data_IF_071528963596
#
_entry.id   IF_071528963596
#
_cell.length_a   1.000
_cell.length_b   1.000
_cell.length_c   1.000
_cell.angle_alpha   90.00
_cell.angle_beta   90.00
_cell.angle_gamma   90.00
#
_symmetry.space_group_name_H-M   'P 1'
#
loop_
_entity.id
_entity.type
_entity.pdbx_description
1 polymer ?
#
# COMPACT_ATOMS: atom_id res chain seq x y z
N UNK A 1 -11.87 13.50 -3.92
CA UNK A 1 -11.40 14.88 -4.52
C UNK A 1 -10.84 15.51 -5.68
N UNK A 2 -10.20 14.53 -6.89
CA UNK A 2 -10.42 14.20 -8.17
C UNK A 2 -11.47 15.10 -8.86
N UNK A 3 -13.02 14.55 -8.18
CA UNK A 3 -14.22 14.90 -8.65
C UNK A 3 -14.69 16.18 -8.30
N UNK A 4 -14.39 17.16 -7.13
CA UNK A 4 -14.55 18.23 -6.37
C UNK A 4 -13.83 18.82 -7.23
N UNK A 5 -12.38 19.00 -7.41
CA UNK A 5 -11.49 19.37 -8.91
C UNK A 5 -12.35 20.08 -10.29
N UNK A 6 -12.95 18.50 -10.65
CA UNK A 6 -13.21 18.75 -11.67
C UNK A 6 -14.41 19.48 -11.56
N UNK A 7 -15.61 19.37 -10.52
CA UNK A 7 -16.70 19.95 -10.46
C UNK A 7 -16.52 21.62 -10.15
N UNK A 8 -15.33 21.93 -9.97
CA UNK A 8 -14.93 23.26 -9.37
C UNK A 8 -15.32 23.49 -7.81
N UNK A 9 -15.68 22.43 -7.04
CA UNK A 9 -15.70 22.71 -5.79
C UNK A 9 -14.65 22.88 -4.70
N UNK A 10 -13.71 23.01 -5.34
CA UNK A 10 -12.31 22.96 -4.97
C UNK A 10 -11.15 23.13 -6.04
N UNK A 11 -10.04 24.18 -5.90
CA UNK A 11 -8.93 24.17 -6.93
C UNK A 11 -7.70 23.33 -6.71
N UNK A 12 -7.45 23.06 -5.36
CA UNK A 12 -6.17 22.94 -4.86
C UNK A 12 -6.50 22.19 -3.58
N UNK A 13 -5.71 21.11 -3.58
CA UNK A 13 -5.56 19.67 -2.14
C UNK A 13 -4.42 19.81 -2.26
N UNK A 14 -3.92 19.33 -1.05
CA UNK A 14 -2.34 18.71 -0.33
C UNK A 14 -3.36 16.89 -0.27
N UNK A 15 -3.26 15.94 -1.00
CA UNK A 15 -3.15 14.56 -0.23
C UNK A 15 -1.89 14.04 0.63
N UNK A 16 -1.75 13.93 1.70
CA UNK A 16 -0.51 13.51 2.62
C UNK A 16 -0.92 12.59 3.75
N UNK A 17 -0.39 11.66 3.64
CA UNK A 17 -0.13 10.32 4.80
C UNK A 17 1.49 10.25 5.36
N UNK A 18 1.33 9.40 6.97
CA UNK A 18 2.43 9.33 7.48
C UNK A 18 2.66 8.59 8.29
N UNK A 19 2.93 7.18 8.61
CA UNK A 19 3.54 6.49 9.90
C UNK A 19 4.96 6.69 10.50
N UNK A 20 4.49 6.69 11.87
CA UNK A 20 6.09 7.09 12.61
C UNK A 20 6.17 5.86 13.52
N UNK A 21 5.68 4.70 13.17
CA UNK A 21 5.56 3.38 14.25
C UNK A 21 6.83 2.84 15.03
N UNK A 22 7.61 2.99 14.13
CA UNK A 22 8.92 3.14 15.53
C UNK A 22 8.89 3.78 16.14
N UNK A 23 9.09 5.00 15.96
CA UNK A 23 9.32 6.00 17.07
C UNK A 23 7.99 6.13 18.12
N UNK A 24 6.79 5.21 17.86
CA UNK A 24 5.90 5.68 18.44
C UNK A 24 5.85 4.45 19.50
N UNK A 25 6.28 3.39 18.97
CA UNK A 25 6.52 1.74 19.69
C UNK A 25 7.42 2.42 20.91
N UNK A 26 8.56 2.99 20.38
CA UNK A 26 9.65 3.20 21.73
C UNK A 26 9.33 4.51 22.77
N UNK A 27 8.55 5.41 22.00
CA UNK A 27 7.92 6.40 23.12
C UNK A 27 6.52 5.78 24.20
N UNK A 28 5.90 5.18 23.61
CA UNK A 28 4.86 4.39 24.53
C UNK A 28 5.59 3.60 25.79
N UNK A 29 6.86 2.66 25.32
CA UNK A 29 7.68 1.80 26.19
C UNK A 29 8.13 3.01 27.15
N UNK A 30 8.00 4.46 27.00
CA UNK A 30 8.58 4.75 28.26
C UNK A 30 8.33 5.93 28.62
N UNK A 31 6.71 6.47 27.94
CA UNK A 31 5.73 7.68 28.64
C UNK A 31 4.16 7.59 28.32
N UNK A 32 3.49 7.82 28.83
CA UNK A 32 2.18 7.80 28.17
C UNK A 32 2.35 9.67 27.62
N UNK A 33 1.89 9.42 26.52
CA UNK A 33 2.24 10.70 25.62
C UNK A 33 0.53 11.24 25.34
N UNK A 34 0.49 12.64 25.37
CA UNK A 34 -0.47 13.22 24.73
C UNK A 34 -0.48 13.77 23.50
N UNK A 35 -1.70 13.10 22.64
CA UNK A 35 -2.68 13.24 21.33
C UNK A 35 -3.12 14.08 21.32
N UNK A 36 -3.94 14.95 22.35
CA UNK A 36 -4.39 16.30 21.95
C UNK A 36 -4.17 17.34 21.04
N UNK A 37 -4.48 17.75 20.08
CA UNK A 37 -4.26 18.88 19.37
C UNK A 37 -5.07 19.58 18.87
N UNK A 38 -4.99 20.54 19.31
CA UNK A 38 -6.32 21.90 18.96
C UNK A 38 -5.69 22.31 17.65
N UNK A 39 -6.80 22.44 16.65
CA UNK A 39 -6.55 23.15 15.44
C UNK A 39 -7.82 24.08 14.73
N UNK A 40 -7.53 24.94 14.26
CA UNK A 40 -8.50 26.23 14.37
C UNK A 40 -9.16 25.60 12.97
N UNK A 41 -8.51 25.09 11.97
CA UNK A 41 -9.17 24.90 10.60
C UNK A 41 -10.58 23.25 10.88
N UNK A 42 -11.44 23.11 9.81
CA UNK A 42 -12.64 21.99 10.13
C UNK A 42 -11.99 20.46 10.09
N UNK A 43 -12.19 19.80 11.07
CA UNK A 43 -11.83 18.40 11.04
C UNK A 43 -12.99 17.82 10.36
N UNK A 44 -13.30 16.97 9.30
CA UNK A 44 -13.73 15.98 9.25
C UNK A 44 -13.42 14.45 9.56
N UNK A 45 -13.67 13.86 10.44
CA UNK A 45 -13.25 12.52 10.95
C UNK A 45 -14.37 11.38 10.35
N UNK A 46 -13.22 10.74 9.32
CA UNK A 46 -14.07 9.44 8.52
C UNK A 46 -14.14 8.36 9.69
N UNK A 47 -13.87 8.24 10.66
CA UNK A 47 -13.19 7.26 10.84
C UNK A 47 -12.58 5.77 10.53
N UNK A 48 -12.19 5.00 11.30
CA UNK A 48 -12.04 3.21 10.65
C UNK A 48 -12.33 2.81 9.53
N UNK A 49 -13.52 2.92 9.48
CA UNK A 49 -14.66 2.56 8.36
C UNK A 49 -15.33 1.62 8.59
N UNK A 50 -16.15 0.61 7.73
CA UNK A 50 -16.33 -1.27 8.32
C UNK A 50 -15.60 -1.65 8.19
N UNK A 51 -15.70 -2.67 9.49
CA UNK A 51 -15.09 -3.76 9.49
C UNK A 51 -15.28 -4.65 8.42
N UNK A 52 -13.71 -5.15 8.23
CA UNK A 52 -13.42 -6.59 7.12
C UNK A 52 -13.87 -8.09 7.79
N UNK A 53 -13.99 -8.35 9.02
CA UNK A 53 -14.22 -9.21 9.86
C UNK A 53 -15.50 -9.11 10.64
N UNK A 54 -16.38 -10.44 11.05
CA UNK A 54 -17.79 -10.69 11.94
C UNK A 54 -16.74 -10.47 13.32
N UNK A 55 -17.25 -10.79 14.81
CA UNK A 55 -16.86 -11.04 15.86
C UNK A 55 -16.60 -12.63 15.60
N UNK A 56 -17.48 -13.57 15.01
CA UNK A 56 -17.01 -14.62 14.66
C UNK A 56 -16.00 -15.19 14.83
N UNK A 57 -15.52 -14.38 13.41
CA UNK A 57 -14.23 -14.76 12.46
C UNK A 57 -13.06 -14.28 13.61
N UNK A 58 -13.30 -13.00 14.13
CA UNK A 58 -12.35 -12.75 14.93
C UNK A 58 -11.66 -13.49 15.81
N UNK A 59 -12.83 -13.95 16.40
CA UNK A 59 -12.87 -14.87 17.84
C UNK A 59 -12.18 -16.34 17.45
N UNK A 60 -11.78 -16.55 15.64
CA UNK A 60 -11.00 -17.74 15.24
C UNK A 60 -9.72 -17.16 14.83
N UNK A 61 -9.10 -15.74 15.16
CA UNK A 61 -8.12 -15.74 14.62
C UNK A 61 -8.17 -14.98 13.16
N UNK A 62 -9.25 -14.76 12.65
CA UNK A 62 -9.35 -14.18 10.86
C UNK A 62 -10.20 -12.78 11.27
N UNK A 63 -9.12 -11.87 11.19
CA UNK A 63 -8.77 -10.10 11.86
C UNK A 63 -7.83 -9.68 11.38
N UNK A 64 -6.39 -10.82 11.80
CA UNK A 64 -5.55 -9.38 11.37
C UNK A 64 -4.58 -10.49 10.45
N UNK A 65 -4.19 -9.32 9.46
CA UNK A 65 -3.11 -9.80 8.09
C UNK A 65 -2.22 -10.74 8.50
N UNK A 66 -1.54 -10.53 9.49
CA UNK A 66 -1.07 -12.19 9.84
C UNK A 66 -1.21 -13.28 9.48
N UNK A 67 -2.72 -13.46 10.22
CA UNK A 67 -3.28 -14.60 9.99
C UNK A 67 -4.37 -15.11 8.91
N UNK A 68 -5.09 -14.12 8.65
CA UNK A 68 -6.35 -14.26 7.46
C UNK A 68 -5.49 -14.19 5.88
N UNK A 69 -4.42 -13.73 5.75
CA UNK A 69 -4.14 -13.60 4.79
C UNK A 69 -3.30 -15.35 4.27
N UNK A 70 -2.54 -15.83 4.63
CA UNK A 70 -2.09 -17.16 4.48
C UNK A 70 -3.47 -18.00 4.66
N UNK A 71 -4.43 -17.94 5.04
CA UNK A 71 -5.80 -18.46 4.46
C UNK A 71 -5.66 -18.69 3.26
N UNK A 72 -5.89 -17.43 2.89
CA UNK A 72 -5.84 -17.12 0.81
C UNK A 72 -4.91 -17.57 0.06
N UNK A 73 -3.91 -17.56 0.67
CA UNK A 73 -2.28 -18.19 0.27
C UNK A 73 -2.03 -19.71 0.15
N UNK A 74 -2.81 -20.60 0.83
CA UNK A 74 -3.22 -22.02 1.15
C UNK A 74 -4.08 -22.55 -0.09
N UNK A 75 -5.00 -21.57 -0.09
CA UNK A 75 -6.85 -21.75 -0.36
C UNK A 75 -5.97 -21.53 -2.35
N UNK A 76 -5.11 -20.98 -2.77
CA UNK A 76 -4.55 -20.12 -4.08
C UNK A 76 -3.68 -21.69 -4.35
N UNK A 77 -2.83 -22.00 -3.45
CA UNK A 77 -1.86 -23.15 -3.46
C UNK A 77 -2.72 -24.70 -4.25
N UNK A 78 -3.86 -24.67 -3.13
CA UNK A 78 -4.45 -25.84 -3.05
C UNK A 78 -5.02 -25.64 -4.70
N UNK A 79 -6.01 -24.72 -5.11
CA UNK A 79 -6.25 -24.10 -6.35
C UNK A 79 -5.31 -25.19 -7.76
N UNK A 80 -4.50 -24.26 -7.47
CA UNK A 80 -3.36 -24.61 -8.08
C UNK A 80 -2.12 -25.99 -8.89
N UNK A 81 -2.73 -26.66 -7.67
CA UNK A 81 -2.51 -28.23 -7.72
C UNK A 81 -0.86 -28.18 -6.82
N UNK A 82 -0.43 -27.12 -6.49
CA UNK A 82 0.78 -27.16 -5.89
C UNK A 82 1.19 -27.87 -5.11
N UNK A 83 2.77 -28.45 -4.55
CA UNK A 83 2.97 -28.81 -3.68
C UNK A 83 3.64 -27.79 -2.89
N UNK A 84 3.86 -27.86 -1.68
CA UNK A 84 4.34 -26.72 -0.80
C UNK A 84 5.63 -26.12 -1.05
N UNK A 85 6.80 -26.94 -1.80
CA UNK A 85 8.22 -26.61 -2.12
C UNK A 85 8.06 -25.49 -3.60
N UNK A 86 6.91 -26.07 -4.66
CA UNK A 86 6.54 -25.39 -6.02
C UNK A 86 6.02 -24.42 -5.36
N UNK A 87 5.14 -24.04 -4.45
CA UNK A 87 4.48 -22.69 -3.93
C UNK A 87 5.37 -21.68 -3.81
N UNK A 88 6.23 -22.33 -2.57
CA UNK A 88 7.36 -21.57 -1.78
C UNK A 88 8.24 -20.81 -2.95
N UNK A 89 8.42 -21.85 -3.76
CA UNK A 89 9.79 -20.83 -5.12
C UNK A 89 9.12 -19.99 -5.79
N UNK A 90 7.45 -20.38 -6.29
CA UNK A 90 6.49 -19.64 -7.11
C UNK A 90 6.59 -18.28 -6.34
N UNK A 91 6.14 -17.94 -4.66
CA UNK A 91 6.18 -16.90 -4.27
C UNK A 91 7.72 -16.17 -4.22
N UNK A 92 8.86 -17.21 -3.91
CA UNK A 92 10.30 -16.41 -3.97
C UNK A 92 10.51 -15.79 -4.98
N UNK A 93 9.96 -16.42 -6.45
CA UNK A 93 10.01 -15.51 -8.07
C UNK A 93 9.36 -14.14 -7.77
N UNK A 94 8.30 -14.22 -6.87
CA UNK A 94 7.39 -12.89 -7.72
C UNK A 94 8.30 -11.72 -6.12
N UNK A 95 8.64 -12.37 -4.63
CA UNK A 95 9.13 -11.47 -4.24
C UNK A 95 10.43 -10.78 -4.47
N UNK A 96 11.29 -11.45 -5.32
CA UNK A 96 12.55 -11.19 -5.57
C UNK A 96 12.87 -9.72 -6.42
N UNK A 97 11.87 -9.90 -7.58
CA UNK A 97 11.65 -8.67 -8.21
C UNK A 97 11.22 -7.56 -7.38
N UNK A 98 10.43 -7.45 -6.30
CA UNK A 98 9.79 -6.57 -5.20
C UNK A 98 11.42 -6.29 -4.73
N UNK A 99 12.42 -7.25 -4.05
CA UNK A 99 13.57 -6.90 -3.18
C UNK A 99 14.39 -6.30 -4.18
N UNK A 100 14.24 -6.74 -5.35
CA UNK A 100 15.41 -5.78 -5.75
C UNK A 100 14.89 -4.36 -6.67
N UNK A 101 13.74 -3.96 -6.95
CA UNK A 101 13.09 -3.03 -6.59
C UNK A 101 13.28 -1.74 -5.74
N UNK A 102 12.97 -2.36 -4.57
CA UNK A 102 13.29 -2.09 -3.00
C UNK A 102 14.68 -1.63 -3.02
N UNK A 103 15.64 -2.48 -2.78
CA UNK A 103 17.42 -1.92 -2.77
C UNK A 103 17.66 -1.06 -3.47
N UNK A 104 17.00 -0.78 -4.95
CA UNK A 104 17.57 0.55 -5.81
C UNK A 104 16.52 1.86 -5.38
N UNK A 105 15.67 1.66 -4.41
CA UNK A 105 15.15 2.80 -4.00
C UNK A 105 15.60 3.66 -2.61
N UNK A 106 16.03 4.42 -2.61
CA UNK A 106 16.51 5.38 -1.65
C UNK A 106 15.80 5.69 -0.73
N UNK A 107 14.13 5.40 -1.24
CA UNK A 107 13.02 5.29 -0.18
C UNK A 107 12.65 4.71 0.81
N UNK A 108 13.59 3.24 0.49
CA UNK A 108 13.19 2.03 1.02
C UNK A 108 13.65 1.87 2.53
N UNK A 109 12.64 1.48 3.19
CA UNK A 109 12.76 1.42 4.93
C UNK A 109 14.10 0.01 5.22
N UNK A 110 13.44 -0.73 3.66
CA UNK A 110 14.45 -1.86 4.20
C UNK A 110 14.40 -2.61 2.94
N UNK A 111 15.65 -2.03 2.12
CA UNK A 111 16.52 -2.49 0.89
C UNK A 111 17.26 -3.83 0.32
N UNK A 112 17.01 -4.87 1.18
CA UNK A 112 17.88 -6.45 1.04
C UNK A 112 17.59 -6.37 -0.19
N UNK A 113 18.11 -6.80 -1.21
CA UNK A 113 17.77 -7.27 -2.36
C UNK A 113 17.69 -8.63 -1.94
N UNK A 114 17.25 -10.14 -2.29
CA UNK A 114 17.38 -11.66 -2.07
C UNK A 114 17.01 -12.01 -3.02
N UNK A 115 17.61 -13.19 -3.77
CA UNK A 115 17.52 -13.95 -4.45
C UNK A 115 15.86 -15.05 -4.11
N UNK A 116 15.13 -15.14 -5.16
CA UNK A 116 13.52 -16.08 -4.97
C UNK A 116 14.80 -17.42 -3.76
N UNK A 117 15.69 -18.09 -3.94
CA UNK A 117 16.26 -19.54 -2.83
C UNK A 117 15.87 -18.67 -1.54
N UNK A 118 17.04 -17.97 -1.57
CA UNK A 118 16.59 -17.15 0.03
C UNK A 118 15.42 -16.81 0.02
N UNK A 119 14.32 -15.92 -0.42
CA UNK A 119 13.25 -15.78 0.26
C UNK A 119 12.26 -17.41 0.92
N UNK A 120 12.44 -18.06 -0.67
CA UNK A 120 11.56 -19.55 -0.14
C UNK A 120 12.45 -20.52 1.19
N UNK A 121 13.63 -20.34 1.35
CA UNK A 121 14.08 -21.28 2.46
C UNK A 121 13.88 -20.47 3.28
N UNK A 122 13.51 -21.63 4.69
CA UNK A 122 13.45 -21.03 5.87
C UNK A 122 14.29 -21.44 6.63
N UNK A 123 14.89 -20.96 7.32
CA UNK A 123 16.14 -20.49 8.07
C UNK A 123 16.17 -20.01 9.77
N UNK A 124 16.64 -19.72 10.43
CA UNK A 124 16.57 -19.28 12.03
C UNK A 124 16.22 -17.76 12.15
N UNK A 125 16.90 -17.52 10.98
CA UNK A 125 16.54 -16.14 10.79
C UNK A 125 15.67 -15.54 9.68
N UNK A 126 15.14 -16.45 8.80
CA UNK A 126 13.74 -16.64 7.55
C UNK A 126 13.02 -17.54 8.26
N UNK A 127 12.47 -17.69 9.44
CA UNK A 127 12.19 -18.39 10.53
C UNK A 127 10.08 -17.85 9.62
N UNK A 128 9.74 -19.34 10.07
CA UNK A 128 8.03 -19.08 9.84
C UNK A 128 7.41 -18.00 11.00
N UNK A 129 6.62 -16.79 10.18
CA UNK A 129 5.65 -16.29 10.58
C UNK A 129 4.44 -16.99 10.94
N UNK A 130 3.87 -17.29 9.96
CA UNK A 130 2.71 -17.94 9.46
C UNK A 130 2.34 -18.57 7.86
N UNK A 131 2.48 -20.04 8.19
CA UNK A 131 2.64 -20.61 7.03
C UNK A 131 1.40 -20.30 5.94
N UNK A 132 2.16 -20.01 4.86
CA UNK A 132 3.25 -20.08 3.98
C UNK A 132 4.67 -19.47 3.98
N UNK A 133 4.43 -18.20 4.33
CA UNK A 133 5.23 -16.54 4.65
C UNK A 133 6.25 -16.97 5.97
N UNK A 134 7.58 -17.22 5.18
CA UNK A 134 8.41 -16.53 6.16
C UNK A 134 8.66 -15.60 6.51
N UNK A 135 9.74 -15.24 7.57
CA UNK A 135 9.49 -13.74 7.94
C UNK A 135 9.86 -12.64 7.41
N UNK A 136 10.96 -12.91 5.51
CA UNK A 136 11.12 -12.23 4.59
C UNK A 136 10.04 -12.11 3.67
N UNK A 137 9.32 -13.01 3.56
CA UNK A 137 7.85 -12.28 2.66
C UNK A 137 6.46 -12.04 3.51
N UNK A 138 7.09 -11.61 5.08
CA UNK A 138 5.48 -10.42 5.20
C UNK A 138 6.48 -9.02 5.02
N UNK A 139 5.64 -8.33 5.48
CA UNK A 139 5.70 -6.89 5.67
C UNK A 139 5.82 -6.14 7.05
N UNK A 140 7.24 -5.27 7.21
CA UNK A 140 7.24 -4.42 7.96
C UNK A 140 6.56 -3.98 8.35
N UNK A 141 6.10 -3.69 9.30
CA UNK A 141 5.20 -2.27 9.30
C UNK A 141 5.72 -1.01 10.36
N UNK A 142 6.91 -1.08 11.16
CA UNK A 142 7.65 -0.21 11.81
C UNK A 142 8.68 0.37 11.18
N UNK A 143 7.97 1.34 10.49
CA UNK A 143 8.85 2.65 9.53
C UNK A 143 8.35 3.59 9.76
N UNK A 144 9.24 4.83 9.66
CA UNK A 144 9.24 6.09 10.02
C UNK A 144 9.05 6.51 8.61
N UNK A 145 7.68 6.59 7.63
CA UNK A 145 7.77 7.42 6.51
C UNK A 145 6.67 8.55 6.30
N UNK A 146 6.42 9.84 5.27
CA UNK A 146 5.61 9.86 4.68
C UNK A 146 5.55 10.16 3.71
N UNK A 147 4.66 10.34 2.94
CA UNK A 147 4.56 11.37 1.40
C UNK A 147 3.22 11.99 1.07
N UNK A 148 3.23 12.77 0.30
CA UNK A 148 2.42 14.06 0.02
C UNK A 148 2.26 14.26 -1.35
N UNK A 149 0.74 14.05 -1.93
CA UNK A 149 0.13 14.38 -3.17
C UNK A 149 -0.45 15.71 -3.61
N UNK A 150 0.49 16.96 -4.44
CA UNK A 150 -0.70 18.03 -4.61
C UNK A 150 -1.49 17.60 -5.94
N UNK A 151 -2.76 17.89 -5.96
CA UNK A 151 -3.93 17.67 -7.23
C UNK A 151 -4.56 18.96 -7.25
N UNK A 152 -4.21 19.48 -8.19
CA UNK A 152 -4.62 20.87 -8.64
C UNK A 152 -6.07 20.65 -10.34
N UNK A 153 -6.62 21.86 -10.40
CA UNK A 153 -6.70 22.22 -11.81
C UNK A 153 -6.11 22.87 -12.71
N UNK A 154 -5.98 22.35 -13.98
CA UNK A 154 -4.91 23.05 -14.96
C UNK A 154 -5.36 24.49 -14.61
N UNK A 155 -5.92 25.19 -14.23
CA UNK A 155 -5.87 26.70 -14.01
C UNK A 155 -4.90 27.18 -12.86
N UNK A 156 -5.37 26.31 -11.73
CA UNK A 156 -4.68 26.70 -10.75
C UNK A 156 -3.29 26.65 -11.18
N UNK A 157 -2.91 25.16 -11.67
CA UNK A 157 -1.47 25.35 -11.73
C UNK A 157 -0.88 26.18 -12.93
N UNK A 158 -1.43 26.33 -13.56
CA UNK A 158 -0.93 28.06 -14.84
C UNK A 158 -0.64 29.04 -13.63
N UNK A 159 -1.65 29.40 -12.72
CA UNK A 159 -1.54 30.43 -12.01
C UNK A 159 -0.63 30.14 -10.85
N UNK A 160 -0.22 29.11 -10.34
CA UNK A 160 0.83 29.03 -9.76
C UNK A 160 2.32 28.86 -9.98
N UNK A 161 2.78 28.79 -11.27
CA UNK A 161 3.74 28.91 -12.76
C UNK A 161 4.22 27.45 -12.07
N UNK A 162 3.47 26.27 -12.36
CA UNK A 162 3.87 24.98 -12.18
C UNK A 162 4.06 24.56 -13.81
N UNK A 163 5.65 24.24 -14.00
CA UNK A 163 5.55 23.82 -15.38
C UNK A 163 5.11 22.81 -15.78
N UNK A 164 4.27 22.67 -16.79
CA UNK A 164 3.41 21.84 -17.36
C UNK A 164 4.35 20.62 -17.56
N UNK A 165 5.11 20.24 -17.96
CA UNK A 165 6.27 19.10 -18.22
C UNK A 165 5.90 18.07 -17.08
N UNK A 166 5.88 18.91 -15.78
CA UNK A 166 5.77 17.46 -14.35
C UNK A 166 4.30 17.63 -14.27
N UNK A 167 3.21 17.92 -14.92
CA UNK A 167 1.47 17.46 -14.91
C UNK A 167 1.74 15.85 -15.20
N UNK A 168 1.05 15.39 -14.08
CA UNK A 168 0.46 14.20 -14.18
C UNK A 168 -1.29 14.33 -14.47
N UNK A 169 -1.67 13.49 -15.30
CA UNK A 169 -3.09 13.81 -14.92
C UNK A 169 -4.03 11.78 -14.78
N UNK A 170 -4.84 12.26 -13.91
CA UNK A 170 -5.39 11.03 -13.47
C UNK A 170 -6.56 10.53 -14.61
N UNK A 171 -6.22 9.65 -15.41
CA UNK A 171 -7.23 9.22 -16.63
C UNK A 171 -8.16 8.36 -16.39
N UNK A 172 -7.91 7.59 -15.07
CA UNK A 172 -8.86 6.32 -14.59
C UNK A 172 -8.99 6.67 -13.40
N UNK A 173 -9.98 6.09 -12.09
CA UNK A 173 -9.88 5.65 -11.18
C UNK A 173 -11.32 5.11 -10.63
N UNK A 174 -11.25 4.05 -9.27
CA UNK A 174 -12.63 3.19 -9.41
C UNK A 174 -12.16 2.92 -8.25
N UNK A 175 -13.35 3.01 -7.14
CA UNK A 175 -13.25 2.38 -5.51
C UNK A 175 -14.72 1.49 -5.39
N UNK A 176 -14.33 0.13 -5.54
CA UNK A 176 -14.90 -0.87 -5.16
C UNK A 176 -14.54 -1.17 -3.75
N UNK A 177 -14.87 -1.82 -2.53
CA UNK A 177 -14.08 -2.56 -1.61
C UNK A 177 -14.97 -4.00 -1.57
N UNK A 178 -14.34 -5.09 -1.07
CA UNK A 178 -15.20 -6.22 -0.43
C UNK A 178 -15.82 -6.03 0.71
N UNK A 179 -17.22 -6.22 1.65
CA UNK A 179 -17.40 -5.89 2.56
C UNK A 179 -17.33 -7.07 3.77
N UNK A 180 -16.43 -8.42 2.82
CA UNK A 180 -15.90 -9.32 4.30
C UNK A 180 -15.22 -10.09 3.95
N UNK A 181 -14.67 -10.62 4.87
CA UNK A 181 -13.14 -11.29 4.04
C UNK A 181 -13.48 -13.20 3.83
N UNK A 182 -14.59 -13.77 4.60
CA UNK A 182 -14.91 -14.87 4.20
C UNK A 182 -16.41 -15.40 3.72
N UNK A 183 -17.23 -14.28 3.63
CA UNK A 183 -18.58 -14.26 3.19
C UNK A 183 -19.40 -14.82 1.67
N UNK A 184 -18.62 -15.45 1.18
CA UNK A 184 -18.27 -16.23 -0.01
C UNK A 184 -17.96 -17.21 -0.39
N UNK A 185 -18.83 -18.35 -1.18
CA UNK A 185 -18.47 -19.92 -1.50
C UNK A 185 -17.02 -19.72 -2.19
N UNK A 186 -16.50 -18.98 -2.38
CA UNK A 186 -14.93 -18.35 -3.20
C UNK A 186 -14.35 -17.78 -2.75
N UNK A 187 -13.63 -18.13 -1.70
CA UNK A 187 -12.37 -17.53 -0.93
C UNK A 187 -11.18 -16.97 -1.51
N UNK A 188 -11.33 -17.57 -2.90
CA UNK A 188 -10.36 -17.15 -3.57
C UNK A 188 -10.73 -16.06 -4.86
N UNK A 189 -11.61 -15.68 -4.89
CA UNK A 189 -12.52 -14.26 -5.52
C UNK A 189 -12.45 -13.37 -4.68
N UNK A 190 -11.56 -12.23 -5.59
CA UNK A 190 -12.00 -10.61 -4.97
C UNK A 190 -12.27 -10.13 -6.44
N UNK A 191 -13.15 -10.40 -6.47
CA UNK A 191 -14.01 -9.49 -8.36
C UNK A 191 -13.97 -8.26 -8.39
N UNK A 192 -13.53 -7.57 -6.84
CA UNK A 192 -13.76 -6.28 -6.50
C UNK A 192 -12.60 -5.34 -7.29
N UNK A 193 -11.12 -5.79 -6.79
CA UNK A 193 -9.85 -6.40 -7.95
C UNK A 193 -10.05 -6.10 -8.99
N UNK A 194 -10.95 -7.20 -9.46
CA UNK A 194 -10.67 -7.22 -11.01
C UNK A 194 -11.36 -6.30 -12.09
N UNK A 195 -12.86 -6.19 -11.23
CA UNK A 195 -13.90 -5.02 -11.53
C UNK A 195 -13.06 -3.75 -11.46
N UNK A 196 -12.44 -3.38 -10.65
CA UNK A 196 -11.54 -1.91 -9.77
C UNK A 196 -10.59 -1.61 -11.66
N UNK A 197 -9.99 -2.86 -11.43
CA UNK A 197 -8.91 -2.75 -12.47
C UNK A 197 -8.92 -2.48 -14.16
N UNK A 198 -10.41 -3.32 -14.53
CA UNK A 198 -10.77 -3.62 -15.88
C UNK A 198 -11.52 -1.78 -16.43
N UNK A 199 -12.18 -1.73 -15.12
CA UNK A 199 -13.14 -0.37 -15.06
C UNK A 199 -11.95 1.41 -15.16
N UNK A 200 -11.24 1.00 -14.08
CA UNK A 200 -10.29 2.40 -14.40
C UNK A 200 -9.49 2.23 -15.96
N UNK A 201 -8.92 1.03 -16.08
CA UNK A 201 -8.79 0.98 -17.90
C UNK A 201 -9.38 1.14 -19.05
N UNK A 202 -11.26 1.01 -18.63
CA UNK A 202 -11.81 1.26 -19.42
C UNK A 202 -12.15 2.96 -19.40
N UNK A 203 -12.28 3.71 -18.57
CA UNK A 203 -11.96 5.10 -17.70
C UNK A 203 -10.74 5.67 -18.48
N UNK A 204 -9.78 5.05 -18.24
CA UNK A 204 -8.49 5.77 -19.17
C UNK A 204 -8.56 5.74 -20.57
N UNK A 205 -9.26 4.95 -21.38
CA UNK A 205 -8.91 4.65 -22.81
C UNK A 205 -7.86 2.99 -23.27
N UNK A 206 -7.25 2.43 -21.96
CA UNK A 206 -6.39 1.85 -22.34
C UNK A 206 -6.69 0.12 -22.51
N UNK A 207 -5.83 -0.67 -23.00
CA UNK A 207 -6.46 -2.12 -22.92
C UNK A 207 -4.74 -2.93 -22.09
N UNK A 208 -5.63 -3.78 -21.19
CA UNK A 208 -4.43 -4.70 -20.54
C UNK A 208 -3.09 -4.90 -21.10
N UNK A 209 -2.93 -4.93 -22.68
CA UNK A 209 -1.40 -5.09 -22.93
C UNK A 209 -0.51 -4.56 -22.63
N UNK A 210 -1.11 -2.80 -22.67
CA UNK A 210 -0.04 -1.89 -22.27
C UNK A 210 -0.28 -1.46 -20.47
N UNK A 211 0.65 -1.78 -19.64
CA UNK A 211 0.93 -1.39 -18.16
C UNK A 211 2.47 -1.23 -18.85
N UNK A 212 2.79 -0.16 -19.34
CA UNK A 212 3.98 0.29 -19.07
C UNK A 212 3.91 0.92 -17.58
N UNK A 213 4.49 0.37 -15.95
CA UNK A 213 4.87 0.24 -15.06
C UNK A 213 5.39 1.45 -15.17
N UNK A 214 4.72 2.82 -15.11
CA UNK A 214 5.31 3.74 -14.58
C UNK A 214 6.36 3.95 -13.42
N UNK A 215 7.67 3.50 -13.78
CA UNK A 215 8.88 4.15 -12.80
C UNK A 215 9.15 5.38 -13.16
N UNK A 216 8.52 5.60 -13.87
CA UNK A 216 8.66 7.69 -14.17
C UNK A 216 7.71 8.49 -12.69
N UNK A 217 7.35 8.14 -12.35
CA UNK A 217 6.33 8.46 -10.62
C UNK A 217 7.55 8.19 -9.35
N UNK A 218 8.83 7.14 -9.88
CA UNK A 218 9.71 7.36 -8.83
C UNK A 218 10.53 7.81 -9.48
N UNK A 219 11.15 8.10 -10.99
CA UNK A 219 11.91 9.18 -11.23
C UNK A 219 11.72 10.84 -11.23
N UNK A 220 10.50 10.65 -10.97
CA UNK A 220 10.03 12.38 -11.01
C UNK A 220 10.01 12.58 -9.02
N UNK A 221 10.05 11.67 -8.49
CA UNK A 221 10.26 11.95 -7.32
C UNK A 221 11.59 12.67 -6.43
N UNK A 222 13.03 12.39 -7.18
CA UNK A 222 13.65 13.47 -7.01
C UNK A 222 13.82 14.84 -7.18
N UNK A 223 13.97 14.98 -5.57
CA UNK A 223 13.99 15.92 -5.22
C UNK A 223 12.97 17.09 -4.16
N UNK A 224 12.31 16.70 -3.23
CA UNK A 224 12.21 17.98 -2.29
C UNK A 224 13.04 17.69 -0.80
N UNK A 225 14.32 17.58 -0.89
CA UNK A 225 15.05 18.25 0.31
C UNK A 225 14.29 19.05 1.43
N UNK A 226 13.51 19.08 2.30
CA UNK A 226 13.21 20.19 2.93
C UNK A 226 14.68 20.13 3.69
N UNK A 227 15.42 21.38 4.10
CA UNK A 227 16.25 21.51 5.00
C UNK A 227 15.73 21.17 5.76
N UNK A 228 16.93 20.85 6.97
CA UNK A 228 16.45 20.20 7.98
C UNK A 228 16.33 21.29 8.86
N UNK A 229 15.56 22.21 9.53
CA UNK A 229 15.41 22.54 10.72
C UNK A 229 15.82 21.74 12.20
N UNK A 230 17.00 22.83 12.47
CA UNK A 230 17.41 22.41 13.61
C UNK A 230 16.38 22.61 14.23
N UNK A 231 15.70 21.47 15.09
CA UNK A 231 15.03 21.68 16.32
C UNK A 231 15.77 21.57 17.66
N UNK A 232 15.99 23.00 17.82
CA UNK A 232 16.56 23.19 19.26
C UNK A 232 15.88 22.55 20.33
#
# INVERSE_FOLDING_TARGET
>A
MAERISNKDVELVLLAGSEALTVLKELCERSTLDWQEEHEGSLEDRGLGETLYTSHEFAHGIGVPIQTYPLFENALRYKQGFSIEKHMRSMGKLFENFSKTAASNPYSFYGTERSALELSTVTDENRWISFPYPKWMNARDSVNQGAAVLVTSVKKARELGVDPAKWIFLHGWVRRMKKSMLREDKLLLFPAIRINAQKAFDMAGIKLRILVILTSILASLRQFKLPAKNWD
#
